data_IF_211622624077
#
_entry.id   IF_211622624077
#
_cell.length_a   1.000
_cell.length_b   1.000
_cell.length_c   1.000
_cell.angle_alpha   90.00
_cell.angle_beta   90.00
_cell.angle_gamma   90.00
#
_symmetry.space_group_name_H-M   'P 1'
#
loop_
_entity.id
_entity.type
_entity.pdbx_description
1 polymer ?
#
# COMPACT_ATOMS: atom_id res chain seq x y z
N UNK A 1 -14.31 -1.26 17.79
CA UNK A 1 -13.83 -0.77 16.85
C UNK A 1 -12.33 -1.12 17.39
N UNK A 2 -11.59 -1.33 16.25
CA UNK A 2 -10.15 -1.51 16.22
C UNK A 2 -9.40 -0.15 15.23
N UNK A 3 -8.36 -0.06 15.81
CA UNK A 3 -7.41 0.75 14.96
C UNK A 3 -5.96 0.62 14.79
N UNK A 4 -5.18 0.60 14.02
CA UNK A 4 -3.90 -0.04 13.65
C UNK A 4 -2.96 1.52 13.07
N UNK A 5 -1.98 1.54 13.84
CA UNK A 5 -1.45 2.89 13.69
C UNK A 5 -0.21 2.45 12.67
N UNK A 6 0.09 3.75 12.20
CA UNK A 6 1.44 3.62 11.46
C UNK A 6 2.38 5.06 11.88
N UNK A 7 3.57 4.79 11.49
CA UNK A 7 4.61 6.36 11.73
C UNK A 7 4.37 7.08 10.73
N UNK A 8 4.12 6.35 10.03
CA UNK A 8 3.66 7.08 8.24
C UNK A 8 2.72 7.57 8.11
N UNK A 9 2.24 8.91 7.40
CA UNK A 9 2.25 9.87 6.92
C UNK A 9 1.09 9.15 6.09
N UNK A 10 1.10 8.61 5.14
CA UNK A 10 0.41 8.23 4.29
C UNK A 10 0.64 7.02 4.05
N UNK A 11 -0.59 6.16 4.06
CA UNK A 11 -1.25 4.89 4.06
C UNK A 11 -0.38 4.05 3.19
N UNK A 12 0.35 4.65 2.03
CA UNK A 12 0.81 3.84 0.94
C UNK A 12 1.97 3.50 0.87
N UNK A 13 2.93 4.54 2.25
CA UNK A 13 4.14 4.48 2.38
C UNK A 13 4.10 2.90 3.79
N UNK A 14 3.20 2.95 4.53
CA UNK A 14 3.18 1.76 5.31
C UNK A 14 2.67 0.67 4.94
N UNK A 15 4.03 -0.44 5.76
CA UNK A 15 4.05 -1.46 5.41
C UNK A 15 2.54 -2.54 5.84
N UNK A 16 1.89 -1.72 6.89
CA UNK A 16 0.88 -2.47 7.30
C UNK A 16 -0.56 -2.03 6.25
N UNK A 17 -0.74 -1.36 5.45
CA UNK A 17 -1.08 -0.71 4.40
C UNK A 17 -0.99 -1.62 3.50
N UNK A 18 0.09 -2.35 2.85
CA UNK A 18 0.93 -3.27 1.83
C UNK A 18 0.71 -4.48 1.67
N UNK A 19 0.87 -4.56 3.29
CA UNK A 19 0.93 -6.49 3.44
C UNK A 19 0.01 -6.61 4.63
N UNK A 20 -0.68 -6.18 5.67
CA UNK A 20 -1.77 -5.96 6.77
C UNK A 20 -3.11 -5.86 6.38
N UNK A 21 -3.33 -5.18 5.58
CA UNK A 21 -4.44 -4.11 5.10
C UNK A 21 -4.96 -4.90 4.19
N UNK A 22 -4.31 -5.20 3.26
CA UNK A 22 -4.10 -6.07 1.77
C UNK A 22 -4.95 -7.61 2.53
N UNK A 23 -4.62 -8.15 3.38
CA UNK A 23 -4.92 -9.60 3.80
C UNK A 23 -6.38 -9.02 4.29
N UNK A 24 -6.37 -8.33 5.30
CA UNK A 24 -7.73 -7.68 5.71
C UNK A 24 -8.95 -7.92 5.02
N UNK A 25 -8.51 -7.14 3.75
CA UNK A 25 -9.72 -6.33 2.65
C UNK A 25 -10.87 -6.99 2.85
N UNK A 26 -11.09 -8.19 3.19
CA UNK A 26 -12.02 -9.33 2.73
C UNK A 26 -12.99 -9.40 4.18
N UNK A 27 -12.10 -8.92 5.33
CA UNK A 27 -13.07 -9.59 6.49
C UNK A 27 -13.04 -7.86 7.03
N UNK A 28 -12.86 -6.92 7.03
CA UNK A 28 -13.15 -5.55 7.04
C UNK A 28 -13.47 -4.25 6.53
N UNK A 29 -13.96 -3.74 6.64
CA UNK A 29 -14.13 -2.10 5.93
C UNK A 29 -12.93 -1.29 6.49
N UNK A 30 -12.25 -1.21 5.87
CA UNK A 30 -11.09 -0.32 6.25
C UNK A 30 -11.21 1.04 6.06
N UNK A 31 -10.50 1.88 6.52
CA UNK A 31 -10.60 3.53 6.70
C UNK A 31 -9.46 3.77 7.02
N UNK A 32 -8.53 4.52 6.10
CA UNK A 32 -7.46 5.75 6.68
C UNK A 32 -7.45 6.71 7.12
N UNK A 33 -6.92 7.30 8.00
CA UNK A 33 -6.78 8.71 8.25
C UNK A 33 -5.62 9.64 8.05
N UNK A 34 -5.31 10.19 7.39
CA UNK A 34 -4.39 11.10 6.53
C UNK A 34 -4.11 12.27 7.49
N UNK A 35 -2.78 12.46 6.77
CA UNK A 35 -2.54 13.48 7.80
C UNK A 35 -3.52 15.01 8.01
N UNK A 36 -4.26 15.05 7.01
CA UNK A 36 -4.61 15.84 6.55
C UNK A 36 -5.81 15.97 7.93
N UNK A 37 -6.10 14.96 8.59
CA UNK A 37 -6.92 14.76 8.85
C UNK A 37 -8.56 13.72 8.64
N UNK A 38 -8.18 14.19 6.83
CA UNK A 38 -9.41 12.99 6.25
C UNK A 38 -9.51 11.76 6.16
N UNK A 39 -10.77 10.89 6.40
CA UNK A 39 -10.95 10.07 5.90
C UNK A 39 -10.82 9.38 4.55
N UNK A 40 -9.88 8.24 4.47
CA UNK A 40 -9.64 7.62 2.75
C UNK A 40 -10.37 6.66 2.51
N UNK A 41 -11.42 6.08 2.04
CA UNK A 41 -11.98 4.66 1.93
C UNK A 41 -10.80 3.59 1.55
N UNK A 42 -10.64 2.65 1.90
CA UNK A 42 -9.33 1.82 1.73
C UNK A 42 -9.10 1.37 -0.62
N UNK A 43 -10.59 1.06 -0.68
CA UNK A 43 -10.63 1.44 -2.03
C UNK A 43 -10.13 2.53 -2.98
N UNK A 44 -10.27 3.78 -2.45
CA UNK A 44 -9.64 5.36 -2.96
C UNK A 44 -8.11 5.22 -2.94
N UNK A 45 -7.66 4.34 -1.81
CA UNK A 45 -5.80 4.40 -1.79
C UNK A 45 -5.53 3.43 -2.68
N UNK A 46 -6.30 2.35 -3.09
CA UNK A 46 -5.70 1.29 -3.65
C UNK A 46 -5.54 1.68 -4.87
N UNK A 47 -7.13 2.85 -5.47
CA UNK A 47 -7.14 3.63 -7.09
C UNK A 47 -5.08 4.57 -7.09
N UNK A 48 -5.20 5.27 -5.86
CA UNK A 48 -3.73 5.98 -5.68
C UNK A 48 -2.96 5.03 -5.50
N UNK A 49 -2.67 3.89 -5.10
CA UNK A 49 -1.47 2.94 -5.30
C UNK A 49 -1.42 2.39 -6.97
N UNK A 50 -2.27 2.55 -7.60
CA UNK A 50 -2.23 2.05 -9.41
C UNK A 50 -1.71 3.08 -10.25
N UNK A 51 -1.78 4.47 -9.29
CA UNK A 51 -1.19 5.57 -10.01
C UNK A 51 0.16 5.54 -9.77
N UNK A 52 0.43 5.16 -7.91
CA UNK A 52 1.58 5.94 -7.42
C UNK A 52 2.83 4.38 -8.25
N UNK A 53 2.58 3.01 -8.46
CA UNK A 53 3.07 2.16 -9.11
C UNK A 53 3.23 2.53 -10.88
N UNK A 54 2.64 3.40 -11.33
CA UNK A 54 2.59 3.92 -13.24
C UNK A 54 1.18 2.60 -13.69
N UNK A 55 0.91 1.80 -12.99
CA UNK A 55 0.05 1.03 -13.50
C UNK A 55 -1.88 1.49 -13.91
N UNK A 56 -2.39 0.53 -14.85
CA UNK A 56 -3.60 1.82 -15.06
C UNK A 56 -4.85 1.50 -14.41
N UNK A 57 -5.63 2.37 -14.29
CA UNK A 57 -7.48 2.11 -13.37
C UNK A 57 -8.10 0.80 -14.12
N UNK A 58 -7.74 0.70 -15.27
CA UNK A 58 -8.48 -0.24 -16.50
C UNK A 58 -7.74 -0.76 -17.20
N UNK A 59 -7.87 -2.23 -17.79
CA UNK A 59 -6.88 -3.35 -18.45
C UNK A 59 -8.08 -3.81 -19.43
N UNK A 60 -7.94 -4.26 -20.87
CA UNK A 60 -8.71 -5.02 -21.38
C UNK A 60 -8.79 -6.52 -20.84
N UNK A 61 -7.10 -6.90 -20.58
CA UNK A 61 -6.84 -8.21 -20.20
C UNK A 61 -6.87 -8.90 -18.73
N UNK A 62 -6.75 -7.47 -17.65
CA UNK A 62 -6.48 -7.83 -16.56
C UNK A 62 -7.59 -7.43 -15.43
N UNK A 63 -8.18 -8.19 -14.81
CA UNK A 63 -9.36 -7.28 -14.36
C UNK A 63 -8.60 -6.24 -13.07
N UNK A 64 -8.99 -5.89 -12.58
CA UNK A 64 -9.04 -4.52 -11.46
C UNK A 64 -7.78 -4.67 -10.76
N UNK A 65 -8.45 -6.14 -10.06
CA UNK A 65 -8.13 -7.12 -8.54
C UNK A 65 -6.71 -7.20 -8.89
N UNK A 66 -6.46 -7.80 -10.28
CA UNK A 66 -4.86 -8.10 -10.52
C UNK A 66 -4.12 -6.58 -10.83
N UNK A 67 -4.28 -5.90 -11.40
CA UNK A 67 -3.55 -5.18 -11.63
C UNK A 67 -3.30 -4.17 -9.42
N UNK A 68 -4.37 -4.43 -8.92
CA UNK A 68 -4.19 -3.87 -7.51
C UNK A 68 -3.31 -4.54 -6.82
N UNK A 69 -3.89 -5.75 -7.13
CA UNK A 69 -1.92 -7.57 -6.11
C UNK A 69 -0.63 -6.94 -6.95
N UNK A 70 -0.89 -6.94 -8.52
CA UNK A 70 0.35 -6.14 -8.94
C UNK A 70 1.38 -5.11 -8.17
N UNK A 71 0.48 -3.95 -7.89
CA UNK A 71 0.69 -2.78 -7.51
C UNK A 71 1.27 -3.09 -5.76
N UNK A 72 0.37 -3.84 -5.01
CA UNK A 72 1.12 -4.04 -3.51
C UNK A 72 2.20 -4.70 -3.96
N UNK A 73 2.25 -5.70 -4.81
CA UNK A 73 4.07 -6.66 -4.81
C UNK A 73 4.85 -5.26 -5.25
N UNK A 74 4.72 -4.90 -5.83
CA UNK A 74 5.86 -3.13 -6.06
C UNK A 74 6.01 -2.31 -5.54
N UNK A 75 4.93 -2.23 -4.46
CA UNK A 75 5.02 -1.14 -3.68
C UNK A 75 5.45 -1.75 -2.72
N UNK A 76 5.64 -3.02 -1.99
CA UNK A 76 5.91 -4.13 -1.16
C UNK A 76 7.96 -4.26 -1.60
N UNK A 77 8.03 -4.28 -2.58
CA UNK A 77 9.38 -4.22 -2.71
C UNK A 77 9.75 -2.61 -2.84
N UNK A 78 9.11 -2.00 -3.04
CA UNK A 78 10.01 -0.71 -2.84
C UNK A 78 10.13 0.50 -1.57
N UNK A 79 9.08 -0.08 -0.74
CA UNK A 79 9.25 0.02 0.75
C UNK A 79 9.83 -0.84 1.70
N UNK A 80 10.24 -2.27 1.22
CA UNK A 80 10.97 -3.85 2.04
C UNK A 80 12.07 -2.77 2.67
N UNK A 81 12.07 -3.22 3.80
CA UNK A 81 13.20 -2.94 4.89
C UNK A 81 14.66 -3.22 3.70
N UNK A 82 16.19 -2.62 4.08
CA UNK A 82 17.22 -3.44 2.84
C UNK A 82 18.01 -3.25 3.86
N UNK A 83 18.93 -4.08 4.44
CA UNK A 83 20.37 -3.87 5.26
C UNK A 83 21.29 -3.06 4.33
N UNK A 84 21.56 -2.43 5.48
CA UNK A 84 22.60 -1.64 4.78
C UNK A 84 23.82 -2.46 4.74
N UNK A 85 24.58 -1.98 3.58
CA UNK A 85 25.65 -2.66 3.16
C UNK A 85 26.94 -2.18 3.77
N UNK A 86 27.59 -2.49 4.71
CA UNK A 86 28.57 -2.43 5.48
C UNK A 86 29.86 -1.94 4.67
N UNK A 87 30.62 -0.93 4.39
CA UNK A 87 31.39 -0.94 3.31
C UNK A 87 32.92 -2.18 4.18
N UNK A 88 33.17 -2.56 2.70
CA UNK A 88 34.46 -3.52 3.26
C UNK A 88 35.21 -2.70 3.72
N UNK A 89 36.07 -2.99 5.08
CA UNK A 89 37.19 -2.13 5.80
C UNK A 89 38.58 -2.54 4.64
N UNK A 90 39.12 -1.09 4.12
CA UNK A 90 40.32 -1.40 2.75
C UNK A 90 41.60 -1.02 3.75
#
# INVERSE_FOLDING_TARGET
RVALMCAEKDPLTCHRTILICRQLRTEFTIEHILDSGQIEPHEQAELRLLDLVGLPRRDLFRSQQELIDDAYDRQGEDIAYREPQTPAET
#
